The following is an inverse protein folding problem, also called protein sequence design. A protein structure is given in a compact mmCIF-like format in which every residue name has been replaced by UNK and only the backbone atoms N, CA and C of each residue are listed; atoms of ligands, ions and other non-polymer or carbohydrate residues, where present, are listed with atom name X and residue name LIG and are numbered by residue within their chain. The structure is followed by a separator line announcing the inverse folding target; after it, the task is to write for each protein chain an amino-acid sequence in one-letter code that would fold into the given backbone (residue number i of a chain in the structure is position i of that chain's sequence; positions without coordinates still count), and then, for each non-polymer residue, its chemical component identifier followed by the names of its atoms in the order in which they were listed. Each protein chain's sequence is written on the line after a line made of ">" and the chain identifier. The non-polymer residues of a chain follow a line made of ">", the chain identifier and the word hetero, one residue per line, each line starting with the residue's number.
data_IF_582900241125
#
_entry.id   IF_582900241125
#
_cell.length_a   1.000
_cell.length_b   1.000
_cell.length_c   1.000
_cell.angle_alpha   90.00
_cell.angle_beta   90.00
_cell.angle_gamma   90.00
#
_symmetry.space_group_name_H-M   'P 1'
#
loop_
_entity.id
_entity.type
_entity.pdbx_description
1 polymer ?
#
# COMPACT_ATOMS: atom_id res chain seq x y z
N UNK A 1 -11.10 52.13 -48.80
CA UNK A 1 -10.60 50.78 -48.04
C UNK A 1 -10.54 49.69 -49.49
N UNK A 2 -9.40 49.50 -49.32
CA UNK A 2 -9.18 48.45 -50.93
C UNK A 2 -9.49 47.54 -50.60
N UNK A 3 -10.27 46.90 -52.05
CA UNK A 3 -10.70 45.51 -52.58
C UNK A 3 -9.86 44.27 -52.28
N UNK A 4 -8.74 45.19 -52.26
CA UNK A 4 -7.65 43.67 -51.99
C UNK A 4 -7.31 43.29 -50.32
N UNK A 5 -7.71 44.17 -49.70
CA UNK A 5 -7.65 43.82 -48.31
C UNK A 5 -9.09 42.86 -47.96
N UNK A 6 -10.03 43.39 -48.51
CA UNK A 6 -11.10 42.37 -47.80
C UNK A 6 -11.10 41.22 -48.15
N UNK A 7 -10.99 40.78 -49.94
CA UNK A 7 -10.82 39.27 -50.44
C UNK A 7 -9.41 38.31 -49.42
N UNK A 8 -8.56 39.18 -48.80
CA UNK A 8 -7.69 38.08 -48.31
C UNK A 8 -8.02 37.67 -46.98
N UNK A 9 -9.24 38.75 -46.23
CA UNK A 9 -9.65 38.50 -44.69
C UNK A 9 -10.69 37.47 -45.30
N UNK A 10 -11.68 37.52 -46.13
CA UNK A 10 -12.53 36.23 -46.41
C UNK A 10 -11.69 34.96 -46.91
N UNK A 11 -10.49 34.96 -47.34
CA UNK A 11 -10.02 33.66 -48.00
C UNK A 11 -9.43 33.17 -46.59
N UNK A 12 -8.85 33.75 -45.52
CA UNK A 12 -8.43 33.35 -44.42
C UNK A 12 -9.23 32.80 -43.84
N UNK A 13 -10.74 33.64 -43.77
CA UNK A 13 -11.35 32.62 -42.77
C UNK A 13 -11.79 31.29 -43.58
N UNK A 14 -12.27 31.10 -44.88
CA UNK A 14 -12.66 29.76 -45.14
C UNK A 14 -12.02 28.96 -45.09
N UNK A 15 -10.43 29.16 -44.94
CA UNK A 15 -9.20 28.40 -44.73
C UNK A 15 -8.92 27.92 -43.22
N UNK A 16 -9.24 29.15 -42.29
CA UNK A 16 -9.34 28.82 -40.75
C UNK A 16 -10.60 27.80 -40.71
N UNK A 17 -11.94 28.24 -41.03
CA UNK A 17 -13.06 27.37 -40.97
C UNK A 17 -12.84 25.77 -41.23
N UNK A 18 -12.58 25.13 -42.71
CA UNK A 18 -12.13 24.46 -43.16
C UNK A 18 -11.26 23.72 -42.28
N UNK A 19 -10.01 23.87 -41.43
CA UNK A 19 -9.34 23.52 -40.87
C UNK A 19 -9.69 23.06 -39.74
N UNK A 20 -10.86 23.96 -38.84
CA UNK A 20 -11.52 23.63 -37.80
C UNK A 20 -12.45 22.70 -37.80
N UNK A 21 -12.75 22.33 -39.21
CA UNK A 21 -13.85 21.39 -39.43
C UNK A 21 -13.00 20.03 -39.79
N UNK A 22 -12.39 19.92 -40.14
CA UNK A 22 -11.11 18.94 -40.52
C UNK A 22 -10.78 18.26 -39.14
N UNK A 23 -10.28 19.12 -38.37
CA UNK A 23 -9.88 18.77 -37.17
C UNK A 23 -10.89 18.20 -36.21
N UNK A 24 -12.17 18.78 -36.40
CA UNK A 24 -13.53 18.35 -35.81
C UNK A 24 -13.67 16.46 -36.40
N UNK A 25 -13.28 16.47 -37.33
CA UNK A 25 -13.65 15.06 -37.93
C UNK A 25 -12.90 14.23 -37.75
N UNK A 26 -11.68 14.24 -37.89
CA UNK A 26 -10.44 13.90 -37.28
C UNK A 26 -9.97 13.67 -35.62
N UNK A 27 -10.48 14.65 -34.70
CA UNK A 27 -10.60 13.93 -33.81
C UNK A 27 -12.24 13.70 -33.01
N UNK A 28 -11.92 11.96 -32.90
CA UNK A 28 -13.47 11.78 -32.24
C UNK A 28 -13.24 11.91 -30.65
N UNK A 29 -14.03 12.73 -30.57
CA UNK A 29 -15.05 13.37 -29.00
C UNK A 29 -15.48 12.34 -28.29
N UNK A 30 -14.32 11.44 -27.97
CA UNK A 30 -14.26 9.95 -26.91
C UNK A 30 -14.75 10.76 -25.65
N UNK A 31 -15.64 11.03 -25.08
CA UNK A 31 -16.12 11.99 -23.94
C UNK A 31 -17.41 10.91 -23.89
N UNK A 32 -17.42 9.74 -24.50
CA UNK A 32 -18.53 8.48 -23.25
C UNK A 32 -17.68 7.71 -22.23
N UNK A 33 -18.27 7.81 -21.28
CA UNK A 33 -17.41 7.55 -20.03
C UNK A 33 -17.62 5.88 -20.35
N UNK A 34 -16.09 5.37 -20.93
CA UNK A 34 -16.31 3.78 -21.35
C UNK A 34 -16.57 2.85 -19.99
N UNK A 35 -17.69 2.23 -20.23
CA UNK A 35 -18.17 1.50 -19.26
C UNK A 35 -16.66 0.56 -18.47
N UNK A 36 -16.54 0.32 -17.97
CA UNK A 36 -15.57 -0.63 -16.93
C UNK A 36 -16.65 -1.55 -16.31
N UNK A 37 -16.54 -2.60 -17.19
CA UNK A 37 -17.34 -3.85 -16.80
C UNK A 37 -16.76 -4.77 -15.31
N UNK A 38 -16.12 -4.74 -15.20
CA UNK A 38 -14.98 -5.13 -13.90
C UNK A 38 -15.69 -4.57 -13.07
N UNK A 39 -15.34 -3.14 -12.80
CA UNK A 39 -15.94 -2.49 -11.60
C UNK A 39 -16.38 -2.80 -10.36
N UNK A 40 -17.76 -3.23 -11.67
CA UNK A 40 -18.75 -4.30 -10.69
C UNK A 40 -18.47 -5.30 -9.87
N UNK A 41 -17.94 -5.89 -10.48
CA UNK A 41 -16.96 -7.22 -9.56
C UNK A 41 -16.00 -7.28 -8.28
N UNK A 42 -15.35 -6.01 -8.92
CA UNK A 42 -14.26 -5.28 -7.96
C UNK A 42 -14.57 -4.44 -6.70
N UNK A 43 -15.73 -4.22 -6.89
CA UNK A 43 -16.44 -3.07 -5.79
C UNK A 43 -17.48 -4.42 -4.84
N UNK A 44 -17.78 -5.79 -5.51
CA UNK A 44 -18.43 -6.34 -4.62
C UNK A 44 -17.93 -6.58 -3.21
N UNK A 45 -18.48 -7.40 -2.69
CA UNK A 45 -17.70 -8.49 -1.80
C UNK A 45 -17.48 -9.28 -1.82
N UNK A 46 -17.14 -10.64 -3.18
CA UNK A 46 -16.89 -11.75 -3.15
C UNK A 46 -15.32 -11.63 -3.60
N UNK A 47 -14.53 -11.70 -2.45
CA UNK A 47 -12.98 -11.73 -3.10
C UNK A 47 -12.78 -12.04 -3.99
N UNK A 48 -12.61 -13.86 -4.31
CA UNK A 48 -12.71 -14.05 -5.48
C UNK A 48 -12.95 -13.77 -7.22
N UNK A 49 -13.84 -13.26 -7.00
CA UNK A 49 -14.64 -12.57 -8.34
C UNK A 49 -14.36 -11.24 -8.41
N UNK A 50 -13.48 -10.50 -6.93
CA UNK A 50 -12.70 -9.01 -6.81
C UNK A 50 -11.57 -9.33 -7.84
N UNK A 51 -10.91 -10.82 -7.05
CA UNK A 51 -9.49 -10.26 -7.77
C UNK A 51 -9.21 -11.27 -9.08
N UNK A 52 -10.17 -11.93 -9.79
CA UNK A 52 -10.41 -12.05 -11.09
C UNK A 52 -10.73 -11.41 -11.76
N UNK A 53 -11.68 -10.25 -11.49
CA UNK A 53 -12.24 -9.25 -12.53
C UNK A 53 -11.03 -8.09 -12.26
N UNK A 54 -10.56 -8.03 -11.41
CA UNK A 54 -9.09 -7.17 -11.53
C UNK A 54 -7.57 -7.50 -12.14
N UNK A 55 -7.43 -9.08 -12.59
CA UNK A 55 -6.43 -9.39 -13.39
C UNK A 55 -7.37 -9.27 -14.94
N UNK A 56 -8.52 -9.61 -15.10
CA UNK A 56 -9.51 -9.25 -16.20
C UNK A 56 -9.39 -7.71 -17.13
N UNK A 57 -9.23 -7.00 -15.83
CA UNK A 57 -9.33 -5.46 -16.09
C UNK A 57 -7.79 -5.30 -17.20
N UNK A 58 -6.73 -5.38 -16.04
CA UNK A 58 -5.42 -5.23 -16.37
C UNK A 58 -5.20 -6.03 -17.74
N UNK A 59 -5.44 -7.05 -17.68
CA UNK A 59 -5.98 -7.88 -19.38
C UNK A 59 -6.42 -6.87 -20.44
N UNK A 60 -7.47 -6.60 -20.04
CA UNK A 60 -8.17 -5.45 -21.15
C UNK A 60 -7.63 -4.23 -21.31
N UNK A 61 -7.33 -3.35 -20.59
CA UNK A 61 -6.64 -2.14 -20.79
C UNK A 61 -5.22 -1.72 -20.79
N UNK A 62 -4.68 -2.96 -20.00
CA UNK A 62 -2.91 -2.66 -19.96
C UNK A 62 -2.85 -2.40 -18.26
N UNK A 63 -1.63 -2.74 -17.66
CA UNK A 63 -1.15 -2.28 -16.80
C UNK A 63 -1.28 -0.90 -15.67
N UNK A 64 -0.58 0.07 -16.75
CA UNK A 64 -0.85 1.51 -16.24
C UNK A 64 -2.43 2.13 -16.22
N UNK A 65 -2.84 1.76 -17.62
CA UNK A 65 -4.37 2.16 -17.65
C UNK A 65 -5.39 1.69 -16.23
N UNK A 66 -5.30 -0.06 -15.76
CA UNK A 66 -5.76 -0.40 -14.93
C UNK A 66 -5.43 0.10 -13.47
N UNK A 67 -4.06 0.30 -13.28
CA UNK A 67 -4.22 1.40 -12.00
C UNK A 67 -4.24 2.43 -11.91
N UNK A 68 -4.71 3.54 -13.03
CA UNK A 68 -5.43 4.75 -12.78
C UNK A 68 -6.75 4.58 -12.66
N UNK A 69 -7.06 3.90 -13.68
CA UNK A 69 -8.82 3.48 -13.34
C UNK A 69 -9.24 3.07 -11.91
N UNK A 70 -8.28 2.12 -10.87
CA UNK A 70 -8.12 1.89 -9.39
C UNK A 70 -8.23 2.90 -8.90
N UNK A 71 -7.49 3.70 -8.45
CA UNK A 71 -7.17 5.04 -8.07
C UNK A 71 -8.23 6.00 -7.99
N UNK A 72 -8.75 6.04 -9.63
CA UNK A 72 -9.87 6.84 -9.56
C UNK A 72 -11.14 6.52 -9.27
N UNK A 73 -11.28 5.25 -8.97
CA UNK A 73 -12.54 4.48 -8.67
C UNK A 73 -13.01 4.37 -7.32
N UNK A 74 -13.64 4.05 -7.05
CA UNK A 74 -14.53 3.95 -5.75
C UNK A 74 -13.90 2.59 -4.86
N UNK A 75 -13.19 2.37 -5.04
CA UNK A 75 -12.27 0.80 -4.52
C UNK A 75 -12.06 1.49 -3.04
N UNK A 76 -11.93 0.72 -2.04
CA UNK A 76 -11.15 1.07 -0.68
C UNK A 76 -9.76 0.89 -0.41
N UNK A 77 -9.34 1.91 -0.30
CA UNK A 77 -7.99 1.89 0.38
C UNK A 77 -7.44 1.41 1.49
N UNK A 78 -7.80 -0.11 1.26
CA UNK A 78 -7.77 -1.08 2.52
C UNK A 78 -6.94 -2.58 2.08
N UNK A 79 -6.65 -3.50 3.14
CA UNK A 79 -6.17 -4.56 2.79
C UNK A 79 -6.89 -5.52 1.30
N UNK A 80 -8.01 -5.45 1.64
CA UNK A 80 -8.95 -6.49 0.57
C UNK A 80 -8.33 -5.61 -0.88
N UNK A 81 -8.75 -3.97 -0.82
CA UNK A 81 -8.28 -2.96 -1.99
C UNK A 81 -6.35 -3.60 -2.98
N UNK A 82 -5.84 -3.13 -1.63
CA UNK A 82 -4.29 -3.57 -1.95
C UNK A 82 -4.22 -5.19 -2.40
N UNK A 83 -4.97 -6.10 -1.78
CA UNK A 83 -4.72 -7.32 -2.90
C UNK A 83 -5.56 -7.89 -4.00
N UNK A 84 -6.88 -6.53 -4.57
CA UNK A 84 -7.13 -6.65 -5.72
C UNK A 84 -5.79 -6.11 -6.93
N UNK A 85 -5.16 -5.01 -6.21
CA UNK A 85 -4.33 -4.62 -7.08
C UNK A 85 -3.20 -5.09 -7.55
N UNK A 86 -2.82 -6.40 -6.60
CA UNK A 86 -1.67 -7.37 -6.46
C UNK A 86 -1.97 -8.23 -8.11
N UNK A 87 -3.46 -8.28 -8.53
CA UNK A 87 -3.69 -8.77 -9.28
C UNK A 87 -2.98 -7.59 -11.21
N UNK A 88 -3.41 -7.27 -10.77
CA UNK A 88 -2.14 -6.37 -11.81
C UNK A 88 -0.98 -6.14 -11.76
N UNK A 89 -0.01 -6.54 -10.65
CA UNK A 89 1.26 -6.72 -10.27
C UNK A 89 1.15 -8.43 -11.10
N UNK A 90 0.09 -8.98 -10.77
CA UNK A 90 0.49 -10.60 -11.09
C UNK A 90 0.72 -10.62 -12.52
N UNK A 91 -0.81 -9.85 -13.16
CA UNK A 91 -0.39 -9.85 -14.62
C UNK A 91 0.62 -8.97 -15.58
N UNK A 92 1.31 -7.93 -15.00
CA UNK A 92 2.45 -6.43 -15.06
C UNK A 92 3.62 -7.99 -15.30
N UNK A 93 4.24 -9.35 -14.29
CA UNK A 93 4.78 -9.72 -14.41
C UNK A 93 4.80 -10.65 -15.75
N UNK A 94 3.44 -11.26 -16.06
CA UNK A 94 3.53 -12.22 -16.79
C UNK A 94 3.59 -11.62 -18.60
N UNK A 95 3.29 -10.46 -18.37
CA UNK A 95 3.52 -9.78 -19.95
C UNK A 95 5.12 -8.83 -20.08
N UNK A 96 5.63 -8.71 -18.96
CA UNK A 96 6.57 -7.29 -19.08
C UNK A 96 8.02 -8.72 -18.39
N UNK A 97 7.98 -9.22 -17.25
CA UNK A 97 9.14 -10.12 -16.36
C UNK A 97 9.39 -9.18 -15.82
N UNK A 98 10.87 -9.39 -14.90
CA UNK A 98 11.35 -8.16 -14.48
C UNK A 98 10.91 -6.95 -14.59
N UNK A 99 11.04 -6.07 -15.95
CA UNK A 99 10.63 -5.01 -16.76
C UNK A 99 9.08 -4.32 -16.16
N UNK A 100 8.21 -5.56 -15.15
CA UNK A 100 6.84 -5.34 -14.98
C UNK A 100 7.41 -4.46 -13.75
N UNK A 101 8.23 -3.79 -12.81
CA UNK A 101 8.39 -2.92 -12.28
C UNK A 101 8.28 -1.50 -12.12
N UNK A 102 9.05 -1.57 -13.85
CA UNK A 102 8.52 -0.17 -14.14
C UNK A 102 7.79 0.20 -14.39
N UNK A 103 6.20 -0.64 -14.32
CA UNK A 103 5.19 -0.29 -15.27
C UNK A 103 3.96 -0.05 -13.94
N UNK A 104 4.70 -0.38 -12.73
CA UNK A 104 4.10 -0.21 -11.91
C UNK A 104 3.87 1.20 -11.15
N UNK A 105 2.79 1.43 -10.25
CA UNK A 105 2.65 2.85 -9.48
C UNK A 105 2.88 2.92 -7.78
N UNK A 106 2.89 3.44 -7.32
CA UNK A 106 2.69 3.31 -5.84
C UNK A 106 1.33 3.70 -5.09
N UNK A 107 0.53 3.15 -5.67
CA UNK A 107 -0.82 3.13 -5.46
C UNK A 107 -1.13 2.17 -4.50
N UNK A 108 -2.21 2.00 -3.62
CA UNK A 108 -2.54 1.02 -2.91
C UNK A 108 -1.55 0.05 -2.05
N UNK A 109 -0.43 0.91 -1.34
CA UNK A 109 0.65 0.71 -0.65
C UNK A 109 0.96 -0.15 -1.18
N UNK A 110 1.90 0.16 -2.72
CA UNK A 110 2.99 -0.84 -3.56
C UNK A 110 2.27 -2.11 -4.09
N UNK A 111 0.79 -1.84 -4.19
CA UNK A 111 0.51 -3.38 -4.03
C UNK A 111 0.72 -4.04 -5.63
N UNK A 112 0.92 -3.30 -6.65
CA UNK A 112 1.57 -3.55 -8.12
C UNK A 112 2.49 -4.64 -8.00
N UNK A 113 3.53 -3.51 -7.50
CA UNK A 113 5.49 -4.37 -7.23
C UNK A 113 5.00 -5.64 -6.29
N UNK A 114 4.32 -5.83 -5.38
CA UNK A 114 3.63 -6.66 -4.57
C UNK A 114 3.36 -8.29 -5.56
N UNK A 115 2.53 -7.69 -6.28
CA UNK A 115 1.98 -8.38 -7.04
C UNK A 115 3.26 -9.19 -8.01
N UNK A 116 3.27 -8.17 -8.37
CA UNK A 116 4.64 -8.49 -9.27
C UNK A 116 6.25 -9.34 -8.96
N UNK A 117 6.26 -9.31 -7.88
CA UNK A 117 7.66 -9.62 -7.37
C UNK A 117 7.11 -11.17 -6.94
N UNK A 118 6.00 -11.03 -6.46
CA UNK A 118 5.52 -12.70 -5.79
C UNK A 118 4.76 -13.56 -7.06
N UNK A 119 4.78 -13.13 -8.23
CA UNK A 119 4.75 -14.24 -9.23
C UNK A 119 5.86 -14.19 -9.88
N UNK A 120 6.74 -13.41 -9.93
CA UNK A 120 8.51 -13.61 -10.30
C UNK A 120 9.09 -14.92 -9.59
N UNK A 121 8.46 -14.99 -8.07
CA UNK A 121 8.94 -16.30 -7.43
C UNK A 121 8.64 -17.51 -8.12
N UNK A 122 7.44 -17.98 -8.63
CA UNK A 122 7.19 -18.55 -9.49
C UNK A 122 7.74 -19.21 -10.79
N UNK A 123 8.32 -18.44 -11.83
CA UNK A 123 9.02 -18.65 -12.89
C UNK A 123 10.43 -18.46 -12.47
N UNK A 124 11.25 -17.50 -11.89
CA UNK A 124 12.37 -17.24 -11.53
C UNK A 124 12.82 -17.58 -10.45
N UNK A 125 12.14 -17.69 -9.30
CA UNK A 125 12.84 -18.02 -7.97
C UNK A 125 13.51 -16.97 -7.51
N UNK A 126 14.43 -17.24 -6.30
CA UNK A 126 14.86 -16.24 -5.46
C UNK A 126 15.86 -15.12 -6.42
N UNK A 127 16.26 -15.40 -7.77
CA UNK A 127 17.01 -14.47 -8.52
C UNK A 127 16.10 -13.63 -9.79
N UNK A 128 14.79 -14.26 -9.83
CA UNK A 128 14.16 -13.35 -10.20
C UNK A 128 13.45 -12.13 -9.22
N UNK A 129 13.40 -12.40 -8.02
CA UNK A 129 12.95 -11.69 -6.91
C UNK A 129 14.21 -10.29 -6.44
N UNK A 130 15.55 -11.12 -6.52
CA UNK A 130 16.35 -10.14 -6.32
C UNK A 130 16.88 -8.86 -7.05
N UNK A 131 16.37 -9.02 -8.36
CA UNK A 131 16.63 -8.85 -9.50
C UNK A 131 15.69 -7.50 -9.50
N UNK A 132 14.00 -7.47 -9.05
CA UNK A 132 13.37 -6.99 -9.12
C UNK A 132 13.30 -5.85 -7.92
N UNK A 133 13.59 -6.47 -6.79
CA UNK A 133 14.20 -5.65 -5.30
C UNK A 133 15.21 -4.33 -6.09
N UNK A 134 15.71 -4.79 -6.59
CA UNK A 134 17.39 -4.12 -7.11
C UNK A 134 16.78 -3.16 -7.85
N UNK A 135 15.60 -3.23 -8.60
CA UNK A 135 15.08 -1.90 -9.95
C UNK A 135 14.41 -1.03 -8.84
N UNK A 136 14.19 -1.54 -7.33
CA UNK A 136 13.22 -0.31 -6.50
C UNK A 136 14.14 0.36 -5.98
N UNK A 137 15.53 0.39 -5.87
CA UNK A 137 16.67 1.32 -5.06
C UNK A 137 16.59 2.95 -5.68
N UNK A 138 16.05 3.14 -6.47
CA UNK A 138 15.52 4.63 -6.69
C UNK A 138 15.03 5.44 -5.48
N UNK A 139 14.25 4.97 -4.72
CA UNK A 139 13.80 5.47 -3.41
C UNK A 139 14.03 4.58 -2.38
N UNK A 140 13.78 4.96 -1.29
CA UNK A 140 14.21 4.25 0.08
C UNK A 140 12.59 3.09 0.86
N UNK A 141 11.56 4.09 0.30
CA UNK A 141 10.28 3.59 0.04
C UNK A 141 10.07 2.55 -0.43
N UNK A 142 10.26 3.09 -2.52
CA UNK A 142 9.80 1.84 -2.68
C UNK A 142 10.97 0.51 -2.74
N UNK A 143 11.79 0.73 -2.62
CA UNK A 143 13.01 -0.55 -2.44
C UNK A 143 12.20 -1.38 -1.06
N UNK A 144 12.01 -0.20 0.38
CA UNK A 144 11.24 -1.23 1.55
C UNK A 144 10.22 -1.92 1.38
N UNK A 145 9.23 -1.28 0.18
CA UNK A 145 8.24 -2.15 -0.20
C UNK A 145 8.60 -3.58 -0.84
N UNK A 146 8.92 -3.29 -1.68
CA UNK A 146 9.81 -4.51 -2.50
C UNK A 146 10.68 -5.49 -1.48
N UNK A 147 11.28 -5.32 -1.11
CA UNK A 147 12.10 -5.95 0.14
C UNK A 147 10.68 -6.80 1.16
N UNK A 148 10.02 -6.00 1.16
CA UNK A 148 8.37 -6.67 1.70
C UNK A 148 8.10 -8.03 1.00
N UNK A 149 7.90 -7.29 -0.43
CA UNK A 149 7.03 -7.98 -1.03
C UNK A 149 7.86 -9.40 -1.70
N UNK A 150 9.21 -9.50 -1.25
CA UNK A 150 10.18 -10.51 -1.20
C UNK A 150 10.19 -11.32 -0.29
N UNK A 151 9.93 -10.87 0.88
CA UNK A 151 9.51 -11.16 1.81
C UNK A 151 8.27 -12.33 2.53
N UNK A 152 7.30 -12.13 1.65
CA UNK A 152 5.86 -12.50 1.20
C UNK A 152 6.17 -13.98 -0.02
N UNK A 153 6.98 -13.24 -1.07
CA UNK A 153 7.35 -14.74 -1.94
C UNK A 153 8.18 -15.67 -1.51
N UNK A 154 9.76 -15.31 -0.41
CA UNK A 154 10.30 -16.14 0.12
C UNK A 154 9.57 -17.12 0.89
N UNK A 155 8.62 -16.94 1.97
CA UNK A 155 7.94 -17.68 2.52
C UNK A 155 7.12 -18.81 1.90
N UNK A 156 6.76 -18.41 0.95
CA UNK A 156 5.90 -18.83 0.43
C UNK A 156 6.84 -19.72 -0.60
N UNK A 157 7.88 -19.85 -0.95
CA UNK A 157 8.82 -20.67 -1.77
C UNK A 157 9.45 -21.84 -1.09
N UNK A 158 9.29 -21.90 0.27
CA UNK A 158 9.91 -22.54 1.49
C UNK A 158 8.68 -23.44 1.66
N UNK A 159 7.70 -23.36 1.14
CA UNK A 159 6.30 -23.95 1.68
C UNK A 159 6.21 -23.42 3.31
N UNK A 160 6.32 -22.17 3.49
CA UNK A 160 5.89 -22.27 4.81
C UNK A 160 6.92 -22.15 5.98
N UNK A 161 7.88 -22.58 5.55
CA UNK A 161 8.88 -22.68 6.32
C UNK A 161 10.11 -21.77 7.03
N UNK A 162 8.92 -21.29 7.83
CA UNK A 162 9.50 -20.37 8.28
C UNK A 162 10.99 -19.57 8.94
N UNK A 163 11.91 -20.37 9.86
CA UNK A 163 13.23 -20.86 9.75
C UNK A 163 13.62 -20.39 8.48
N UNK A 164 13.84 -21.04 7.31
CA UNK A 164 14.32 -21.27 5.93
C UNK A 164 14.26 -19.76 5.27
N UNK A 165 12.91 -19.33 5.56
CA UNK A 165 12.26 -17.85 5.00
C UNK A 165 13.02 -16.74 5.86
N UNK A 166 13.42 -16.81 6.90
CA UNK A 166 13.95 -15.81 7.84
C UNK A 166 15.47 -15.94 7.35
N UNK A 167 16.43 -16.98 7.32
CA UNK A 167 17.76 -17.34 6.94
C UNK A 167 18.03 -16.88 5.33
N UNK A 168 16.84 -17.06 4.56
CA UNK A 168 16.91 -16.49 2.98
C UNK A 168 16.71 -14.62 3.13
N UNK A 169 16.02 -14.30 4.05
CA UNK A 169 16.23 -13.04 3.84
C UNK A 169 17.54 -12.60 4.38
N UNK A 170 17.94 -13.02 5.31
CA UNK A 170 19.54 -12.86 5.62
C UNK A 170 20.70 -12.33 5.10
N UNK A 171 20.50 -14.09 4.18
CA UNK A 171 21.30 -14.36 3.23
C UNK A 171 21.21 -12.83 2.02
N UNK A 172 19.84 -12.76 1.70
CA UNK A 172 19.58 -11.37 0.61
C UNK A 172 19.92 -10.08 1.05
N UNK A 173 19.63 -10.07 2.35
CA UNK A 173 19.39 -8.36 2.67
C UNK A 173 20.55 -7.67 3.97
N UNK A 174 21.30 -8.66 4.16
CA UNK A 174 21.46 -8.00 5.57
C UNK A 174 22.69 -7.21 5.47
N UNK A 175 23.26 -7.41 3.94
CA UNK A 175 24.94 -6.91 3.48
C UNK A 175 24.04 -5.49 2.74
N UNK A 176 23.20 -4.99 3.22
CA UNK A 176 22.44 -4.20 2.58
C UNK A 176 22.37 -2.78 3.12
N UNK A 177 23.41 -1.97 2.80
CA UNK A 177 24.12 -0.36 3.86
C UNK A 177 23.20 0.55 3.38
N UNK A 178 23.32 0.48 2.21
CA UNK A 178 22.10 1.80 1.75
C UNK A 178 21.18 1.97 2.07
N UNK A 179 20.72 1.08 2.77
CA UNK A 179 18.93 0.89 2.57
C UNK A 179 19.13 -0.28 3.99
N UNK A 180 19.34 0.37 5.32
CA UNK A 180 19.51 -0.49 6.70
C UNK A 180 18.32 -1.06 7.17
N UNK A 181 16.85 -0.66 6.94
CA UNK A 181 15.70 -1.37 7.31
C UNK A 181 15.34 -2.64 6.05
N UNK A 182 16.00 -2.79 5.06
CA UNK A 182 15.54 -3.83 3.73
C UNK A 182 15.88 -4.84 4.77
N UNK A 183 16.45 -5.37 5.36
CA UNK A 183 16.39 -6.65 5.98
C UNK A 183 15.32 -7.04 7.36
N UNK A 184 14.98 -5.91 7.50
CA UNK A 184 13.81 -5.91 8.42
C UNK A 184 12.56 -5.79 8.26
N UNK A 185 12.51 -5.19 6.37
CA UNK A 185 11.39 -5.13 6.04
C UNK A 185 10.68 -6.88 5.05
N UNK A 186 12.31 -7.67 4.86
CA UNK A 186 11.85 -8.76 4.56
C UNK A 186 11.30 -9.55 5.31
N UNK A 187 11.81 -9.33 7.12
CA UNK A 187 11.39 -10.38 8.06
C UNK A 187 9.74 -9.63 7.98
N UNK A 188 9.26 -8.55 7.69
CA UNK A 188 8.04 -8.14 8.02
C UNK A 188 7.25 -8.91 7.15
N UNK A 189 7.74 -8.78 5.77
CA UNK A 189 6.60 -9.66 4.58
C UNK A 189 6.49 -10.86 4.98
N UNK A 190 7.86 -11.57 5.48
CA UNK A 190 7.58 -13.16 5.97
C UNK A 190 6.96 -13.51 7.11
N UNK A 191 6.38 -12.55 7.97
CA UNK A 191 5.49 -13.19 9.40
C UNK A 191 4.72 -11.87 9.49
N UNK A 192 4.36 -11.66 8.48
CA UNK A 192 2.78 -11.48 7.48
C UNK A 192 2.44 -12.49 6.72
N UNK A 193 3.02 -12.73 5.60
CA UNK A 193 2.76 -13.51 5.42
C UNK A 193 2.39 -15.13 6.02
N UNK A 194 3.03 -15.60 7.19
CA UNK A 194 2.84 -16.66 8.11
C UNK A 194 1.30 -16.60 8.91
N UNK A 195 0.69 -15.50 8.97
CA UNK A 195 -0.49 -14.84 9.56
C UNK A 195 -1.89 -15.28 8.42
N UNK A 196 -1.64 -14.97 7.18
CA UNK A 196 -2.38 -14.55 6.52
C UNK A 196 -2.30 -15.65 5.28
N UNK A 197 -1.39 -16.24 5.25
CA UNK A 197 -1.09 -17.17 4.15
C UNK A 197 -1.92 -17.00 3.08
N UNK A 198 -1.67 -15.92 2.13
CA UNK A 198 -2.57 -15.45 0.99
C UNK A 198 -2.12 -15.58 -0.87
N UNK A 199 -0.67 -16.04 -0.56
CA UNK A 199 -0.26 -16.51 -1.66
C UNK A 199 1.12 -17.54 -1.90
N UNK A 200 -0.86 -18.74 -1.79
CA UNK A 200 -0.21 -20.22 -2.11
C UNK A 200 -0.45 -20.02 -3.55
N UNK A 201 1.40 -20.71 -4.47
CA UNK A 201 0.73 -20.94 -5.43
C UNK A 201 0.10 -22.27 -6.43
N UNK A 202 -1.10 -21.86 -6.21
CA UNK A 202 -2.22 -22.60 -6.49
C UNK A 202 -2.56 -24.13 -6.69
N UNK A 203 -1.67 -24.83 -6.01
CA UNK A 203 -1.66 -26.31 -5.94
C UNK A 203 -2.93 -26.88 -5.36
N UNK A 204 -3.62 -26.28 -4.34
CA UNK A 204 -4.85 -26.48 -3.96
C UNK A 204 -4.44 -27.35 -2.57
N UNK A 205 -3.18 -27.13 -2.09
CA UNK A 205 -2.78 -27.68 -0.99
C UNK A 205 -3.35 -26.74 -0.02
N UNK A 206 -3.66 -27.30 0.80
CA UNK A 206 -3.83 -26.63 2.17
C UNK A 206 -2.31 -25.97 2.90
N UNK A 207 -2.72 -24.32 3.00
CA UNK A 207 -1.39 -23.82 3.66
C UNK A 207 -0.92 -24.06 5.03
N UNK A 208 0.32 -25.09 4.96
CA UNK A 208 0.69 -24.94 6.30
C UNK A 208 0.63 -23.75 7.35
N UNK A 209 0.45 -24.10 8.34
CA UNK A 209 0.11 -23.65 9.44
C UNK A 209 0.89 -23.66 10.76
N UNK A 210 2.00 -24.20 10.53
CA UNK A 210 2.99 -25.04 11.52
C UNK A 210 3.45 -23.96 12.40
N UNK A 211 3.85 -22.61 11.75
CA UNK A 211 4.01 -21.53 12.63
C UNK A 211 3.22 -20.88 13.55
N UNK A 212 1.59 -21.53 13.40
CA UNK A 212 0.59 -20.72 13.93
C UNK A 212 0.43 -21.30 14.97
N UNK A 213 -0.26 -20.84 16.40
CA UNK A 213 -0.45 -21.19 17.66
C UNK A 213 -1.18 -20.77 18.40
N UNK A 214 -2.14 -21.33 19.45
CA UNK A 214 -2.55 -20.91 20.17
C UNK A 214 -1.63 -19.81 21.49
N UNK A 215 -0.41 -19.96 21.45
CA UNK A 215 0.06 -19.40 22.48
C UNK A 215 0.36 -18.46 21.55
N UNK A 216 -0.38 -16.61 22.46
CA UNK A 216 -0.34 -15.33 21.79
C UNK A 216 1.46 -14.79 21.43
N UNK A 217 2.01 -15.28 22.08
CA UNK A 217 3.88 -15.23 21.72
C UNK A 217 4.50 -16.22 21.07
N UNK A 218 4.05 -16.88 20.35
CA UNK A 218 4.55 -18.02 19.38
C UNK A 218 4.02 -17.34 18.08
N UNK A 219 5.46 -17.11 16.77
CA UNK A 219 6.73 -17.62 17.51
C UNK A 219 7.35 -16.31 17.81
N UNK A 220 7.28 -15.10 17.63
CA UNK A 220 8.48 -14.08 18.44
C UNK A 220 8.97 -15.23 19.51
N UNK A 221 8.58 -15.21 20.79
CA UNK A 221 9.20 -16.04 21.58
C UNK A 221 9.95 -17.11 20.96
N UNK A 222 10.04 -17.61 20.06
CA UNK A 222 11.21 -18.89 19.64
C UNK A 222 12.34 -17.96 19.25
N UNK A 223 11.95 -17.14 18.08
CA UNK A 223 13.09 -16.13 17.41
C UNK A 223 14.09 -15.33 18.34
N UNK A 224 15.25 -15.44 17.69
CA UNK A 224 16.12 -14.58 18.29
C UNK A 224 15.98 -13.11 17.64
N UNK A 225 16.58 -11.99 18.85
CA UNK A 225 16.51 -10.82 18.64
C UNK A 225 15.94 -9.72 17.01
N UNK A 226 17.09 -10.90 16.64
CA UNK A 226 17.29 -10.25 15.04
C UNK A 226 15.86 -10.00 14.31
N UNK A 227 15.12 -11.07 14.74
CA UNK A 227 13.92 -11.24 13.80
C UNK A 227 12.33 -10.67 14.39
N UNK A 228 12.53 -9.70 15.85
CA UNK A 228 11.60 -9.40 16.88
C UNK A 228 10.68 -8.16 16.26
N UNK A 229 11.63 -7.63 15.43
CA UNK A 229 10.70 -6.15 14.78
C UNK A 229 10.11 -6.61 14.05
N UNK A 230 10.19 -7.58 12.96
CA UNK A 230 9.28 -8.26 11.82
C UNK A 230 8.62 -9.10 12.37
N UNK A 231 8.59 -9.62 13.52
CA UNK A 231 7.71 -10.75 14.43
C UNK A 231 6.33 -9.41 15.12
N UNK A 232 6.49 -9.05 16.24
CA UNK A 232 6.38 -7.98 16.67
C UNK A 232 5.16 -6.98 15.98
N UNK A 233 5.95 -6.52 14.90
CA UNK A 233 5.05 -5.46 13.78
C UNK A 233 4.05 -6.15 13.32
N UNK A 234 3.48 -8.16 12.98
CA UNK A 234 2.91 -8.91 12.52
C UNK A 234 1.83 -9.46 13.96
N UNK A 235 2.02 -9.71 14.71
CA UNK A 235 1.83 -11.04 15.67
C UNK A 235 0.64 -10.33 16.53
N UNK A 236 -0.34 -9.31 16.69
CA UNK A 236 -0.93 -8.89 17.09
C UNK A 236 -2.30 -9.32 16.41
N UNK A 237 -1.98 -9.20 15.08
CA UNK A 237 -3.65 -9.85 14.37
C UNK A 237 -3.57 -11.72 14.92
N UNK A 238 -2.35 -12.39 14.72
CA UNK A 238 -3.01 -13.27 15.90
C UNK A 238 -3.57 -13.11 17.17
N UNK A 239 -3.34 -12.23 17.94
CA UNK A 239 -3.39 -12.38 19.40
C UNK A 239 -5.10 -11.50 19.03
N UNK A 240 -5.38 -10.82 17.82
CA UNK A 240 -6.46 -10.44 18.06
C UNK A 240 -7.72 -11.60 17.43
N UNK A 241 -7.55 -12.21 16.59
CA UNK A 241 -8.02 -13.57 16.68
C UNK A 241 -8.07 -14.66 17.40
N UNK A 242 -6.52 -14.96 18.28
CA UNK A 242 -6.93 -16.01 19.78
C UNK A 242 -8.10 -15.05 20.23
N UNK A 243 -8.07 -13.85 20.66
CA UNK A 243 -9.07 -13.11 21.80
C UNK A 243 -10.14 -12.94 21.09
N UNK A 244 -10.30 -13.48 19.63
CA UNK A 244 -12.22 -13.23 19.54
C UNK A 244 -12.47 -12.05 18.81
N UNK A 245 -11.32 -10.94 18.53
CA UNK A 245 -11.54 -9.34 17.75
C UNK A 245 -11.20 -8.88 19.45
N UNK A 246 -11.47 -9.25 20.01
CA UNK A 246 -11.56 -7.85 21.72
C UNK A 246 -9.91 -7.27 21.54
N UNK A 247 -9.85 -5.90 21.29
CA UNK A 247 -8.89 -5.21 21.34
C UNK A 247 -8.02 -4.72 22.46
N UNK A 248 -8.99 -5.23 23.52
CA UNK A 248 -8.38 -4.90 24.54
C UNK A 248 -7.80 -5.68 25.52
N UNK A 249 -8.16 -7.27 25.44
CA UNK A 249 -7.58 -8.42 26.32
C UNK A 249 -6.33 -8.79 25.36
N UNK A 250 -6.15 -8.44 23.41
CA UNK A 250 -5.02 -7.86 22.70
C UNK A 250 -4.20 -7.39 23.23
N UNK A 251 -4.55 -5.96 23.72
CA UNK A 251 -3.56 -5.01 24.03
C UNK A 251 -2.93 -5.31 25.35
N UNK A 252 -4.08 -5.80 26.42
CA UNK A 252 -3.05 -6.60 28.10
C UNK A 252 -2.13 -7.40 27.59
N UNK A 253 -2.04 -8.44 26.55
CA UNK A 253 -1.49 -9.58 26.07
C UNK A 253 -0.28 -9.06 25.62
N UNK A 254 -0.30 -7.92 24.53
CA UNK A 254 0.63 -7.31 24.16
C UNK A 254 2.05 -6.33 25.32
N UNK A 255 1.00 -5.89 26.43
CA UNK A 255 1.39 -5.74 28.02
C UNK A 255 2.21 -6.35 28.41
N UNK A 256 1.97 -7.74 28.32
CA UNK A 256 2.74 -9.11 28.98
C UNK A 256 3.82 -9.36 28.44
N UNK A 257 4.11 -8.83 27.22
CA UNK A 257 5.59 -9.37 26.99
C UNK A 257 6.69 -9.07 28.15
N UNK A 258 6.74 -7.92 28.68
CA UNK A 258 7.99 -7.36 29.50
C UNK A 258 8.94 -6.64 28.63
N UNK A 259 8.76 -6.51 27.31
CA UNK A 259 10.20 -5.84 27.04
C UNK A 259 8.84 -4.28 26.25
N UNK A 260 9.38 -3.48 26.58
CA UNK A 260 9.21 -2.17 26.56
C UNK A 260 8.80 -1.94 24.83
N UNK A 261 9.99 -2.18 24.02
CA UNK A 261 10.25 -2.00 22.46
C UNK A 261 9.35 -3.09 21.84
N UNK A 262 9.22 -4.17 22.42
CA UNK A 262 8.32 -5.64 21.26
C UNK A 262 7.03 -5.00 22.17
N UNK A 263 6.39 -4.73 23.34
CA UNK A 263 5.05 -4.19 23.60
C UNK A 263 5.08 -3.11 22.86
N UNK A 264 5.64 -1.86 22.46
CA UNK A 264 5.11 -0.98 21.71
C UNK A 264 5.00 -1.69 19.92
N UNK A 265 5.86 -2.28 19.08
CA UNK A 265 5.48 -3.18 18.21
C UNK A 265 4.52 -3.89 18.15
N UNK A 266 3.43 -4.58 19.18
CA UNK A 266 2.79 -5.52 19.02
C UNK A 266 1.57 -4.56 19.37
N UNK A 267 1.62 -3.38 19.85
CA UNK A 267 0.83 -2.49 20.06
C UNK A 267 0.92 -1.66 18.87
N UNK A 268 1.84 -1.24 17.94
CA UNK A 268 1.72 -0.45 16.57
C UNK A 268 0.68 -1.77 15.51
N UNK A 269 0.84 -2.85 15.81
CA UNK A 269 0.45 -3.69 15.14
C UNK A 269 -1.04 -4.14 15.53
N UNK A 270 -1.85 -3.93 16.73
CA UNK A 270 -2.91 -3.73 16.94
C UNK A 270 -3.26 -2.31 16.28
N UNK A 271 -2.96 -1.24 16.36
CA UNK A 271 -3.74 0.06 16.40
C UNK A 271 -3.56 -0.10 14.35
N UNK A 272 -2.74 -0.50 13.53
CA UNK A 272 -2.70 -0.80 12.46
C UNK A 272 -3.94 -1.77 12.04
N UNK A 273 -4.11 -3.23 12.46
CA UNK A 273 -5.09 -3.74 12.80
C UNK A 273 -6.71 -3.54 12.44
N UNK A 274 -7.02 -2.09 13.35
CA UNK A 274 -7.74 -0.97 13.58
C UNK A 274 -8.34 -0.94 11.85
N UNK A 275 -7.75 -0.33 11.09
CA UNK A 275 -8.14 -0.31 9.38
C UNK A 275 -9.31 -1.03 9.10
N UNK A 276 -8.15 -2.32 8.58
CA UNK A 276 -8.89 -3.32 7.79
C UNK A 276 -10.21 -3.57 9.10
N UNK A 277 -10.77 -3.53 10.21
CA UNK A 277 -11.53 -3.64 11.20
C UNK A 277 -12.44 -2.66 11.28
N UNK A 278 -12.37 -1.35 10.41
CA UNK A 278 -13.45 -0.37 10.42
C UNK A 278 -13.77 -0.13 9.05
N UNK A 279 -13.19 -1.48 7.81
CA UNK A 279 -13.32 -1.16 6.32
C UNK A 279 -13.30 -0.03 5.81
N UNK A 280 -11.51 0.64 6.81
CA UNK A 280 -11.46 2.31 6.18
C UNK A 280 -12.21 3.56 6.65
N UNK A 281 -13.07 3.11 7.54
CA UNK A 281 -13.75 4.03 8.00
C UNK A 281 -13.26 4.70 9.23
N UNK A 282 -12.44 5.90 9.04
CA UNK A 282 -11.52 6.63 10.32
C UNK A 282 -12.41 7.33 11.72
N UNK A 283 -13.82 7.67 11.22
CA UNK A 283 -14.42 7.46 12.87
C UNK A 283 -14.25 6.40 13.81
N UNK A 284 -14.90 5.13 13.07
CA UNK A 284 -14.70 4.18 13.96
C UNK A 284 -13.26 3.92 14.55
N UNK A 285 -12.35 4.51 14.14
CA UNK A 285 -11.31 3.93 14.68
C UNK A 285 -10.73 5.01 16.15
N UNK A 286 -11.56 5.98 15.77
CA UNK A 286 -11.29 6.57 17.29
C UNK A 286 -11.65 6.11 18.80
N UNK A 287 -13.14 4.83 18.39
CA UNK A 287 -13.81 3.91 19.18
C UNK A 287 -12.86 2.82 19.33
N UNK A 288 -12.09 2.37 18.78
CA UNK A 288 -11.47 1.06 18.71
C UNK A 288 -10.07 1.80 19.48
N UNK A 289 -9.23 2.54 19.24
CA UNK A 289 -8.25 2.98 19.78
C UNK A 289 -8.64 3.74 21.39
N UNK A 290 -10.05 3.77 21.65
CA UNK A 290 -10.30 3.55 22.97
C UNK A 290 -10.02 2.86 23.92
N UNK A 291 -10.60 1.43 23.65
CA UNK A 291 -10.04 0.22 23.54
C UNK A 291 -8.90 -0.61 23.83
N UNK A 292 -7.68 0.04 23.76
CA UNK A 292 -6.02 0.12 23.36
C UNK A 292 -5.96 0.91 25.04
N UNK A 293 -6.95 1.57 25.43
CA UNK A 293 -6.57 2.03 26.82
C UNK A 293 -5.54 2.95 27.15
N UNK A 294 -5.99 3.99 27.83
CA UNK A 294 -5.32 5.19 28.35
C UNK A 294 -3.80 5.53 28.02
N UNK A 295 -3.23 4.30 28.35
CA UNK A 295 -1.77 4.36 27.68
C UNK A 295 -1.43 4.56 26.41
N UNK A 296 -1.94 3.91 25.42
CA UNK A 296 -2.14 3.47 24.43
C UNK A 296 -2.69 4.29 23.46
N UNK A 297 -3.80 5.05 23.92
CA UNK A 297 -4.92 5.34 23.02
C UNK A 297 -4.48 6.44 21.79
N UNK A 298 -3.32 7.61 22.71
CA UNK A 298 -2.84 8.66 21.53
C UNK A 298 -1.70 8.18 20.26
N UNK A 299 -0.67 6.80 21.04
CA UNK A 299 -0.29 6.39 19.93
C UNK A 299 -1.44 5.43 18.70
N UNK A 300 -1.96 4.75 19.46
CA UNK A 300 -3.13 3.96 18.20
C UNK A 300 -3.51 5.33 17.36
N UNK A 301 -3.72 6.68 17.30
CA UNK A 301 -4.50 7.42 17.01
C UNK A 301 -3.42 8.35 16.02
N UNK A 302 -2.04 8.21 16.28
CA UNK A 302 -1.02 8.47 15.49
C UNK A 302 -0.35 7.26 14.45
N UNK A 303 -0.89 6.48 14.88
CA UNK A 303 -0.68 5.06 13.39
C UNK A 303 -1.45 5.06 13.20
N UNK A 304 -2.64 5.16 13.54
CA UNK A 304 -3.83 4.76 12.69
C UNK A 304 -3.85 6.12 11.24
N UNK A 305 -3.55 7.83 11.81
CA UNK A 305 -3.47 8.83 10.49
C UNK A 305 -2.01 8.16 9.56
N UNK A 306 -1.12 7.65 10.16
CA UNK A 306 -0.26 7.24 9.21
C UNK A 306 -0.38 5.98 8.88
N UNK A 307 -1.41 5.07 8.87
CA UNK A 307 -1.76 3.91 8.33
C UNK A 307 -2.75 4.44 7.11
N UNK A 308 -3.35 4.83 7.35
CA UNK A 308 -4.69 5.65 5.99
C UNK A 308 -3.44 6.15 5.29
N UNK A 309 -2.54 7.08 5.54
CA UNK A 309 -1.68 7.59 4.27
C UNK A 309 -0.90 6.57 3.78
N UNK A 310 -0.56 5.59 4.37
CA UNK A 310 -0.13 4.60 3.80
C UNK A 310 -0.42 3.65 2.46
N UNK A 311 -2.01 3.56 2.91
CA UNK A 311 -2.57 2.56 2.16
C UNK A 311 -2.96 3.61 0.87
N UNK A 312 -3.01 4.86 0.56
CA UNK A 312 -3.70 5.84 0.47
C UNK A 312 -4.88 6.42 0.51
N UNK A 313 -5.30 6.58 1.67
CA UNK A 313 -6.42 7.08 2.13
C UNK A 313 -6.00 8.54 2.86
N UNK A 314 -5.67 9.28 2.02
CA UNK A 314 -4.78 10.49 2.40
C UNK A 314 -5.93 11.65 2.77
N UNK A 315 -7.08 11.44 2.49
CA UNK A 315 -8.01 12.56 3.27
C UNK A 315 -8.35 12.13 4.58
N UNK A 316 -8.59 10.78 4.56
CA UNK A 316 -8.74 9.97 5.83
C UNK A 316 -7.61 10.51 6.93
N UNK A 317 -6.73 10.13 7.14
CA UNK A 317 -5.06 10.57 7.53
C UNK A 317 -5.67 12.09 8.07
N UNK A 318 -5.55 13.21 6.99
CA UNK A 318 -5.87 14.44 7.68
C UNK A 318 -7.24 14.57 8.10
N UNK A 319 -8.10 13.57 8.14
CA UNK A 319 -9.66 13.76 8.93
C UNK A 319 -9.19 13.52 10.32
N UNK A 320 -8.17 12.51 10.33
CA UNK A 320 -7.90 12.15 11.95
C UNK A 320 -7.11 12.54 12.59
N UNK A 321 -5.90 13.32 12.04
CA UNK A 321 -5.44 14.86 12.79
C UNK A 321 -6.26 16.08 12.33
N UNK A 322 -7.32 16.24 12.12
CA UNK A 322 -7.85 17.45 12.57
C UNK A 322 -8.93 16.81 14.22
N UNK A 323 -9.32 15.56 14.61
CA UNK A 323 -10.28 15.28 15.76
C UNK A 323 -9.45 15.15 16.30
N UNK A 324 -8.45 14.75 16.68
CA UNK A 324 -7.44 14.50 17.34
C UNK A 324 -7.08 15.57 18.43
N UNK A 325 -6.79 14.64 19.54
CA UNK A 325 -6.82 15.67 21.21
C UNK A 325 -5.50 16.51 20.67
N UNK A 326 -6.03 17.76 21.32
CA UNK A 326 -5.45 19.25 21.36
C UNK A 326 -3.29 18.67 21.71
N UNK A 327 -2.97 17.63 22.56
CA UNK A 327 -2.02 17.39 22.99
C UNK A 327 -1.09 16.23 22.13
N UNK A 328 -2.12 16.08 21.29
CA UNK A 328 -1.07 15.17 19.93
C UNK A 328 -1.20 15.67 18.78
N UNK A 329 -2.13 16.56 18.82
CA UNK A 329 -2.47 17.34 16.96
C UNK A 329 -0.77 17.61 16.33
N UNK A 330 -0.33 18.83 16.48
CA UNK A 330 0.80 18.68 16.17
C UNK A 330 1.52 17.80 16.26
N UNK A 331 1.45 16.62 16.73
CA UNK A 331 2.78 15.61 16.15
C UNK A 331 1.88 14.80 15.05
N UNK A 332 0.58 14.46 15.02
CA UNK A 332 -0.06 13.92 14.14
C UNK A 332 0.04 14.47 12.69
N UNK A 333 -0.08 15.92 12.35
CA UNK A 333 -0.13 16.46 11.37
C UNK A 333 1.71 16.97 10.96
N UNK A 334 2.48 16.93 11.85
CA UNK A 334 4.04 16.65 11.56
C UNK A 334 4.36 15.21 10.53
N UNK A 335 3.84 13.94 11.62
CA UNK A 335 4.00 12.84 11.04
C UNK A 335 3.06 12.72 9.16
N UNK A 336 2.18 13.02 8.84
CA UNK A 336 1.50 13.25 7.97
C UNK A 336 2.17 14.02 6.71
N UNK A 337 2.93 15.27 7.09
CA UNK A 337 3.53 16.26 6.42
C UNK A 337 4.83 15.63 5.93
N UNK A 338 5.25 14.52 7.00
CA UNK A 338 6.77 13.94 6.58
C UNK A 338 6.26 13.47 5.14
N UNK A 339 5.18 12.48 5.56
CA UNK A 339 5.04 11.24 4.40
C UNK A 339 4.19 12.08 3.07
N UNK A 340 3.85 12.92 3.27
CA UNK A 340 3.56 14.10 1.65
C UNK A 340 4.97 14.73 1.60
N UNK A 341 5.82 14.43 2.24
CA UNK A 341 7.23 15.03 1.36
C UNK A 341 7.84 13.90 0.75
N UNK A 342 7.88 13.33 1.58
CA UNK A 342 8.80 11.61 0.85
C UNK A 342 8.05 10.95 0.33
N UNK A 343 6.88 10.99 -0.35
CA UNK A 343 5.54 10.31 -1.27
C UNK A 343 6.05 10.55 -2.81
N UNK A 344 6.05 9.54 -3.51
CA UNK A 344 6.82 9.85 -4.99
C UNK A 344 5.44 10.25 -5.92
N UNK A 345 4.13 10.62 -5.29
CA UNK A 345 3.09 11.44 -6.03
C UNK A 345 3.90 12.98 -6.77
N UNK A 346 3.03 12.96 -7.49
CA UNK A 346 3.70 14.43 -8.01
C UNK A 346 3.27 15.94 -7.54
N UNK A 347 3.81 17.08 -7.64
CA UNK A 347 4.13 18.00 -6.55
C UNK A 347 2.16 18.72 -6.77
N UNK A 348 1.77 18.65 -7.39
CA UNK A 348 0.19 19.50 -7.63
C UNK A 348 -0.39 18.66 -6.39
N UNK A 349 -0.37 17.07 -6.76
CA UNK A 349 -1.41 16.26 -5.63
C UNK A 349 -0.46 16.36 -4.08
N UNK A 350 0.74 16.61 -3.82
CA UNK A 350 1.31 16.77 -2.30
C UNK A 350 0.41 18.31 -2.03
N UNK A 351 0.61 19.38 -3.00
CA UNK A 351 0.25 20.75 -2.32
C UNK A 351 -1.18 20.56 -2.22
N UNK A 352 -2.37 20.01 -3.12
CA UNK A 352 -3.82 20.15 -3.18
C UNK A 352 -3.93 19.14 -1.83
N UNK A 353 -3.31 18.27 -1.63
CA UNK A 353 -3.00 17.39 0.02
C UNK A 353 -2.47 18.06 1.48
N UNK A 354 -1.98 19.31 1.04
CA UNK A 354 -1.34 19.88 2.28
C UNK A 354 -2.35 20.74 2.22
N UNK A 355 -3.36 21.50 1.12
CA UNK A 355 -4.50 22.36 1.31
C UNK A 355 -5.67 22.01 2.09
N UNK A 356 -5.79 20.43 2.18
CA UNK A 356 -6.95 19.80 3.27
C UNK A 356 -6.29 20.42 4.57
N UNK A 357 -5.35 20.67 5.12
CA UNK A 357 -4.92 20.99 6.35
C UNK A 357 -5.20 21.90 6.99
N UNK A 358 -5.74 22.12 8.60
CA UNK A 358 -5.99 23.51 9.76
C UNK A 358 -4.73 24.18 9.41
N UNK A 359 -5.17 25.51 9.46
CA UNK A 359 -3.43 25.95 9.90
C UNK A 359 -3.22 26.12 11.47
N UNK A 360 -1.82 25.98 11.42
CA UNK A 360 -1.19 26.28 11.13
C UNK A 360 -0.31 25.48 9.79
N UNK A 361 -0.32 24.31 10.02
CA UNK A 361 -0.26 22.41 9.39
C UNK A 361 -0.34 22.61 7.94
N UNK A 362 -0.98 23.53 7.55
CA UNK A 362 -0.77 23.57 5.94
C UNK A 362 0.36 24.80 5.52
N UNK A 363 0.33 25.28 5.94
CA UNK A 363 1.48 26.29 5.63
C UNK A 363 2.74 25.82 5.95
N UNK A 364 3.26 24.99 7.01
CA UNK A 364 4.38 24.17 7.51
C UNK A 364 4.14 23.10 6.51
N UNK A 365 3.20 22.48 5.62
CA UNK A 365 3.43 21.30 5.02
C UNK A 365 3.39 22.09 3.48
N UNK A 366 2.90 23.08 3.06
CA UNK A 366 3.43 23.75 1.89
C UNK A 366 5.05 24.08 2.11
N UNK A 367 5.57 24.96 2.73
CA UNK A 367 6.91 25.18 2.92
C UNK A 367 7.91 24.12 3.14
N UNK A 368 7.42 22.81 3.65
CA UNK A 368 7.45 21.56 3.70
C UNK A 368 8.45 20.97 1.78
N UNK A 369 7.26 21.09 0.86
CA UNK A 369 7.31 21.23 -0.07
C UNK A 369 8.37 22.14 -1.18
N UNK A 370 8.64 23.09 -0.62
CA UNK A 370 9.48 24.14 -1.25
C UNK A 370 11.02 23.46 -0.71
N UNK A 371 11.02 22.98 0.17
CA UNK A 371 12.65 22.77 0.81
C UNK A 371 13.00 21.69 0.18
N UNK A 372 11.63 20.29 -0.28
CA UNK A 372 12.93 18.99 -0.28
C UNK A 372 12.95 19.27 -1.73
#
# INVERSE_FOLDING_TARGET
>A
MNKLKLTLIIFSFFIFSAIITILLIYFPSTNNPQEIPELKDILGDDQTARLTAARKLAERVGVEEALEILEKSSLPHTGEGHLVVHQIGFYAYSKYGIDSILKCKDYFLYACYHGAIIEAASDGGFEAVTKMTDQCKSSSLQYFQCVHAAGHAILAMWDYDLPKALETCDDLYEKENRFPDALSSCHNGVFMENIFGVHDWGAGKETKREWLSEDPYFPCNFFSEKYQKGCWLNQAARIIEIHGGDIGKSTSTCEGIGNDQHTFWCIDNIARQIHPLTLGDPKKSFDLCQQVGKKWQNDCILINATAFYSVGGREEAIYICSETPQNIKSECYMRITEQIISDSIDRNTKEETCNKMELPYRNQCVSGLDSS
#
